data_IF_509385965582
#
_entry.id   IF_509385965582
#
_cell.length_a   1.000
_cell.length_b   1.000
_cell.length_c   1.000
_cell.angle_alpha   90.00
_cell.angle_beta   90.00
_cell.angle_gamma   90.00
#
_symmetry.space_group_name_H-M   'P 1'
#
loop_
_entity.id
_entity.type
_entity.pdbx_description
1 polymer ?
#
# COMPACT_ATOMS: atom_id res chain seq x y z
N UNK A 1 36.81 12.57 -17.78
CA UNK A 1 37.16 12.99 -16.60
C UNK A 1 36.65 13.44 -15.16
N UNK A 2 35.19 13.13 -15.22
CA UNK A 2 34.36 13.66 -14.41
C UNK A 2 33.19 12.75 -13.67
N UNK A 3 34.16 11.93 -13.17
CA UNK A 3 33.79 10.41 -12.19
C UNK A 3 33.85 10.30 -11.54
N UNK A 4 34.45 10.78 -10.36
CA UNK A 4 35.10 10.86 -9.03
C UNK A 4 34.90 11.96 -8.24
N UNK A 5 33.87 13.38 -8.31
CA UNK A 5 34.04 14.34 -7.03
C UNK A 5 32.70 13.71 -6.66
N UNK A 6 32.85 13.61 -5.10
CA UNK A 6 31.92 13.65 -4.20
C UNK A 6 30.61 14.80 -4.57
N UNK A 7 29.74 14.89 -4.69
CA UNK A 7 28.24 15.98 -5.17
C UNK A 7 28.59 16.87 -3.61
N UNK A 8 28.56 18.05 -3.60
CA UNK A 8 28.39 18.60 -2.60
C UNK A 8 27.30 19.20 -1.91
N UNK A 9 26.78 19.44 -0.68
CA UNK A 9 25.85 19.26 0.06
C UNK A 9 24.82 20.17 -0.96
N UNK A 10 24.95 21.51 -1.64
CA UNK A 10 24.23 21.68 -2.49
C UNK A 10 23.34 20.95 -3.29
N UNK A 11 24.26 20.30 -4.23
CA UNK A 11 23.77 19.51 -5.08
C UNK A 11 23.18 18.38 -4.86
N UNK A 12 23.63 17.91 -3.41
CA UNK A 12 22.69 16.87 -2.71
C UNK A 12 21.15 16.75 -2.71
N UNK A 13 21.04 18.21 -1.75
CA UNK A 13 19.91 18.83 -1.40
C UNK A 13 18.71 19.14 -2.59
N UNK A 14 19.64 20.13 -3.82
CA UNK A 14 18.57 20.56 -4.53
C UNK A 14 17.99 19.10 -5.31
N UNK A 15 18.71 18.37 -5.49
CA UNK A 15 18.20 16.91 -6.18
C UNK A 15 17.33 16.46 -5.22
N UNK A 16 17.18 16.18 -4.47
CA UNK A 16 16.27 15.92 -2.91
C UNK A 16 14.92 17.02 -3.24
N UNK A 17 15.04 17.98 -3.29
CA UNK A 17 14.36 19.17 -4.06
C UNK A 17 13.36 19.00 -4.86
N UNK A 18 13.89 18.20 -6.34
CA UNK A 18 13.37 17.86 -7.49
C UNK A 18 12.54 16.50 -7.09
N UNK A 19 12.88 15.51 -6.28
CA UNK A 19 11.98 14.49 -5.78
C UNK A 19 11.02 14.62 -5.06
N UNK A 20 11.03 15.29 -4.06
CA UNK A 20 10.22 16.12 -3.27
C UNK A 20 8.91 16.85 -4.11
N UNK A 21 9.70 18.07 -4.67
CA UNK A 21 8.60 19.06 -5.28
C UNK A 21 7.83 18.93 -6.73
N UNK A 22 8.47 18.05 -7.31
CA UNK A 22 7.83 17.32 -8.45
C UNK A 22 6.87 16.59 -8.37
N UNK A 23 6.33 15.77 -7.67
CA UNK A 23 5.41 14.85 -7.25
C UNK A 23 4.23 15.27 -6.49
N UNK A 24 4.21 16.95 -5.83
CA UNK A 24 3.93 18.00 -4.96
C UNK A 24 3.07 19.04 -6.58
N UNK A 25 3.86 19.19 -7.11
CA UNK A 25 3.34 19.53 -8.26
C UNK A 25 2.47 18.99 -9.02
N UNK A 26 2.75 17.78 -9.63
CA UNK A 26 1.90 16.89 -10.35
C UNK A 26 0.29 16.61 -9.50
N UNK A 27 0.60 16.21 -7.94
CA UNK A 27 -0.86 16.04 -7.32
C UNK A 27 -1.69 17.27 -7.15
N UNK A 28 -0.95 18.36 -7.16
CA UNK A 28 -1.58 19.86 -7.15
C UNK A 28 -2.54 20.25 -8.65
N UNK A 29 -1.76 19.87 -9.65
CA UNK A 29 -2.50 20.53 -10.75
C UNK A 29 -2.68 19.47 -11.13
N UNK A 30 -2.38 18.38 -11.74
CA UNK A 30 -3.23 17.66 -12.06
C UNK A 30 -4.76 17.35 -11.77
N UNK A 31 -6.00 17.46 -12.76
CA UNK A 31 -7.70 17.68 -12.23
C UNK A 31 -7.99 16.41 -11.23
N UNK A 32 -7.55 14.98 -11.85
CA UNK A 32 -8.01 13.74 -11.66
C UNK A 32 -7.49 13.93 -10.09
N UNK A 33 -6.30 14.43 -9.56
CA UNK A 33 -5.69 14.68 -7.78
C UNK A 33 -6.42 15.74 -7.19
N UNK A 34 -6.79 16.50 -7.53
CA UNK A 34 -7.48 17.56 -7.08
C UNK A 34 -9.45 17.11 -6.26
N UNK A 35 -9.98 16.03 -7.52
CA UNK A 35 -10.91 15.84 -6.82
C UNK A 35 -10.52 14.84 -5.93
N UNK A 36 -9.69 13.84 -6.30
CA UNK A 36 -9.09 12.46 -5.34
C UNK A 36 -8.43 12.98 -3.58
N UNK A 37 -7.69 14.36 -3.98
CA UNK A 37 -7.39 14.60 -2.75
C UNK A 37 -8.13 15.88 -2.51
N UNK A 38 -9.10 15.95 -1.53
CA UNK A 38 -9.48 17.33 -0.86
C UNK A 38 -8.64 18.55 -0.45
N UNK A 39 -8.94 19.93 0.11
CA UNK A 39 -7.99 20.64 -0.01
C UNK A 39 -7.37 20.39 1.18
N UNK A 40 -8.08 19.70 2.22
CA UNK A 40 -7.33 20.10 3.20
C UNK A 40 -5.99 18.72 2.86
N UNK A 41 -6.40 17.70 2.69
CA UNK A 41 -5.49 16.88 2.02
C UNK A 41 -3.95 17.37 1.07
N UNK A 42 -4.68 18.70 0.25
CA UNK A 42 -3.83 18.49 -0.46
C UNK A 42 -2.71 19.88 0.60
N UNK A 43 -3.18 20.62 1.32
CA UNK A 43 -2.30 20.82 2.53
C UNK A 43 -1.34 20.43 3.45
N UNK A 44 -1.89 18.98 3.71
CA UNK A 44 -1.04 18.16 4.45
C UNK A 44 0.15 17.70 3.51
N UNK A 45 0.11 17.40 2.38
CA UNK A 45 0.66 17.12 1.53
C UNK A 45 2.32 18.17 1.15
N UNK A 46 1.46 19.48 1.00
CA UNK A 46 2.11 20.96 1.10
C UNK A 46 3.20 20.93 2.54
N UNK A 47 2.29 20.67 3.83
CA UNK A 47 3.25 20.64 4.80
C UNK A 47 4.11 19.59 4.98
N UNK A 48 3.62 18.34 5.04
CA UNK A 48 4.65 17.00 4.60
C UNK A 48 6.36 17.54 3.89
N UNK A 49 5.75 18.31 2.55
CA UNK A 49 6.96 18.44 1.48
C UNK A 49 7.79 19.94 2.26
N UNK A 50 7.05 20.72 2.87
CA UNK A 50 7.96 22.30 3.39
C UNK A 50 9.04 21.59 5.19
N UNK A 51 7.98 20.71 5.54
CA UNK A 51 9.36 19.92 6.83
C UNK A 51 10.33 18.98 5.95
N UNK A 52 9.62 18.28 4.85
CA UNK A 52 10.78 17.23 4.54
C UNK A 52 12.31 18.47 3.70
N UNK A 53 11.68 19.55 3.44
CA UNK A 53 12.43 20.52 2.61
C UNK A 53 14.05 20.92 3.55
N UNK A 54 13.04 21.46 4.80
CA UNK A 54 14.36 21.95 5.95
C UNK A 54 15.27 20.26 6.45
N UNK A 55 14.25 19.16 6.45
CA UNK A 55 15.14 18.20 7.04
C UNK A 55 15.93 17.45 5.96
N UNK A 56 15.73 17.92 4.67
CA UNK A 56 16.62 17.41 3.64
C UNK A 56 18.10 17.64 3.34
N UNK A 57 18.14 18.93 4.05
CA UNK A 57 19.56 19.66 4.43
C UNK A 57 20.06 19.28 4.91
N UNK A 58 20.09 18.90 6.36
CA UNK A 58 20.37 17.87 6.93
C UNK A 58 21.00 16.60 7.00
N UNK A 59 20.06 15.97 5.93
CA UNK A 59 20.24 14.34 5.54
C UNK A 59 21.65 14.98 4.39
N UNK A 60 21.34 16.10 3.67
CA UNK A 60 22.55 16.43 2.73
C UNK A 60 23.38 16.66 3.21
N UNK A 61 23.70 17.39 4.37
CA UNK A 61 25.33 17.61 5.19
C UNK A 61 25.70 16.11 5.24
N UNK A 62 24.81 15.34 6.28
CA UNK A 62 24.97 14.46 7.12
C UNK A 62 25.83 13.39 5.82
N UNK A 63 24.94 13.04 4.72
CA UNK A 63 25.56 12.53 3.71
C UNK A 63 27.04 12.64 2.91
N UNK A 64 27.15 14.04 2.80
CA UNK A 64 28.54 14.34 2.70
C UNK A 64 29.81 14.08 3.33
N UNK A 65 29.39 14.53 4.52
CA UNK A 65 30.20 14.45 5.66
C UNK A 65 30.87 12.47 5.68
N UNK A 66 29.67 11.42 5.57
CA UNK A 66 29.84 10.26 5.83
C UNK A 66 30.55 9.92 4.17
N UNK A 67 30.86 10.74 3.21
CA UNK A 67 31.19 9.60 1.87
C UNK A 67 30.17 9.26 1.10
N UNK A 68 29.08 9.31 1.37
CA UNK A 68 27.38 8.94 0.48
C UNK A 68 27.15 9.76 -0.31
N UNK A 69 26.22 9.16 -1.19
CA UNK A 69 24.92 10.00 -2.10
C UNK A 69 23.49 9.71 -1.39
N UNK A 70 23.01 11.04 -1.64
CA UNK A 70 21.33 11.14 -1.41
C UNK A 70 20.55 10.37 -2.21
N UNK A 71 19.42 10.05 -2.12
CA UNK A 71 18.46 9.34 -3.08
C UNK A 71 18.60 9.88 -4.34
N UNK A 72 18.35 11.15 -4.52
CA UNK A 72 17.94 12.38 -4.87
C UNK A 72 19.21 12.11 -6.11
N UNK A 73 20.33 11.85 -6.03
CA UNK A 73 21.78 12.40 -7.27
C UNK A 73 21.38 10.68 -7.34
N UNK A 74 21.13 9.52 -6.67
CA UNK A 74 21.05 7.84 -7.38
C UNK A 74 20.05 8.24 -8.42
N UNK A 75 19.03 8.68 -8.26
CA UNK A 75 17.81 8.80 -9.24
C UNK A 75 17.91 9.33 -10.31
N UNK A 76 19.05 10.90 -9.91
CA UNK A 76 19.52 11.65 -11.22
C UNK A 76 20.59 10.98 -12.24
N UNK A 77 21.22 10.30 -11.29
CA UNK A 77 21.98 9.36 -12.11
C UNK A 77 21.39 8.06 -13.17
N UNK A 78 20.48 7.77 -12.47
CA UNK A 78 19.19 6.67 -13.39
C UNK A 78 18.86 7.20 -14.24
N UNK A 79 18.24 8.27 -14.52
CA UNK A 79 17.49 9.62 -15.52
C UNK A 79 18.66 9.87 -16.57
N UNK A 80 19.77 10.23 -15.92
CA UNK A 80 20.93 10.31 -16.73
C UNK A 80 21.67 9.27 -17.87
N UNK A 81 21.59 7.91 -17.02
CA UNK A 81 21.41 6.82 -17.89
C UNK A 81 20.35 6.28 -18.99
N UNK A 82 19.01 6.03 -18.51
CA UNK A 82 17.68 6.65 -19.46
C UNK A 82 17.93 7.46 -20.75
N UNK A 83 18.49 9.27 -20.13
CA UNK A 83 18.57 9.94 -21.44
C UNK A 83 19.81 9.32 -22.37
N UNK A 84 20.95 9.02 -21.76
CA UNK A 84 21.80 8.51 -22.48
C UNK A 84 21.66 7.21 -23.67
N UNK A 85 20.50 6.31 -23.57
CA UNK A 85 20.31 5.02 -24.42
C UNK A 85 19.24 5.68 -25.39
N UNK A 86 18.15 6.52 -24.89
CA UNK A 86 17.18 7.29 -25.62
C UNK A 86 17.84 8.45 -26.49
N UNK A 87 18.79 9.56 -25.76
CA UNK A 87 19.01 10.50 -26.83
C UNK A 87 20.23 10.02 -27.51
N UNK A 88 21.42 9.45 -27.09
CA UNK A 88 22.93 9.22 -27.21
C UNK A 88 22.51 7.93 -27.88
N UNK A 89 21.94 6.71 -27.83
CA UNK A 89 21.77 5.04 -27.74
C UNK A 89 22.96 5.02 -27.64
N UNK A 90 23.55 5.43 -26.48
CA UNK A 90 24.73 4.74 -26.20
C UNK A 90 24.26 3.90 -24.45
N UNK A 91 24.44 2.67 -24.22
CA UNK A 91 24.36 1.83 -23.37
C UNK A 91 25.14 1.69 -22.25
N UNK A 92 25.22 2.03 -21.06
CA UNK A 92 25.98 2.17 -20.02
C UNK A 92 25.03 1.24 -19.15
N UNK A 93 25.66 0.20 -18.36
CA UNK A 93 25.28 -0.36 -17.09
C UNK A 93 24.92 0.24 -16.20
N UNK A 94 23.60 0.19 -15.46
CA UNK A 94 22.87 0.54 -14.71
C UNK A 94 22.83 0.02 -13.49
N UNK A 95 23.38 0.92 -12.13
CA UNK A 95 23.83 0.24 -11.19
C UNK A 95 22.52 0.31 -10.27
N UNK A 96 22.50 -1.39 -9.51
CA UNK A 96 21.45 -1.30 -9.03
C UNK A 96 20.99 -0.32 -7.81
N UNK A 97 21.38 -0.27 -7.16
CA UNK A 97 20.98 1.14 -6.22
C UNK A 97 21.16 2.29 -6.91
N UNK A 98 20.75 2.72 -8.06
CA UNK A 98 20.51 4.12 -9.15
C UNK A 98 18.61 3.86 -9.37
N UNK A 99 18.55 2.26 -9.99
CA UNK A 99 17.19 1.70 -10.03
C UNK A 99 16.20 1.34 -8.86
N UNK A 100 16.97 1.05 -7.71
CA UNK A 100 16.37 0.95 -6.32
C UNK A 100 15.53 2.04 -6.14
N UNK A 101 16.71 2.92 -6.05
CA UNK A 101 16.29 4.68 -5.87
C UNK A 101 15.42 5.26 -6.42
N UNK A 102 15.28 5.37 -7.37
CA UNK A 102 14.32 5.48 -8.57
C UNK A 102 13.12 4.87 -8.81
N UNK A 103 13.30 3.39 -8.70
CA UNK A 103 11.51 2.98 -8.34
C UNK A 103 11.05 3.15 -7.05
N UNK A 104 12.10 3.02 -5.72
CA UNK A 104 11.73 3.00 -4.31
C UNK A 104 11.11 4.95 -4.68
N UNK A 105 11.51 5.75 -5.37
CA UNK A 105 10.83 6.91 -5.44
C UNK A 105 9.59 7.20 -6.12
N UNK A 106 9.15 6.08 -6.89
CA UNK A 106 7.55 5.72 -7.90
C UNK A 106 7.08 5.45 -7.01
N UNK A 107 7.12 4.32 -6.15
CA UNK A 107 6.34 3.54 -5.30
C UNK A 107 5.67 4.62 -4.02
N UNK A 108 7.03 5.23 -3.52
CA UNK A 108 6.33 6.34 -2.54
C UNK A 108 5.52 7.66 -3.20
N UNK A 109 5.91 8.43 -4.16
CA UNK A 109 5.75 9.26 -4.74
C UNK A 109 3.56 8.76 -5.22
N UNK A 110 3.83 7.53 -5.59
CA UNK A 110 2.54 6.78 -5.80
C UNK A 110 1.35 6.85 -4.37
N UNK A 111 1.86 6.10 -3.52
CA UNK A 111 1.42 5.62 -2.64
C UNK A 111 0.96 6.42 -1.30
N UNK A 112 2.06 7.62 -1.14
CA UNK A 112 1.90 8.56 0.07
C UNK A 112 0.51 9.24 -0.23
N UNK A 113 0.22 9.60 -0.81
CA UNK A 113 -1.04 10.37 -1.32
C UNK A 113 -2.11 9.27 -1.39
N UNK A 114 -2.00 8.29 -1.63
CA UNK A 114 -3.26 7.15 -2.14
C UNK A 114 -3.59 6.54 -0.59
N UNK A 115 -2.59 6.70 0.47
CA UNK A 115 -2.14 5.50 1.47
C UNK A 115 -3.17 7.28 2.30
N UNK A 116 -2.61 8.31 2.07
CA UNK A 116 -2.70 9.79 3.30
C UNK A 116 -4.86 9.96 3.09
N UNK A 117 -5.37 9.86 1.82
CA UNK A 117 -6.41 9.86 1.45
C UNK A 117 -7.25 8.36 2.08
N UNK A 118 -6.67 7.41 1.87
CA UNK A 118 -7.53 6.14 2.92
C UNK A 118 -7.71 6.47 3.86
N UNK A 119 -6.51 6.81 4.96
CA UNK A 119 -6.56 7.24 6.26
C UNK A 119 -7.38 8.69 6.60
N UNK A 120 -7.57 9.75 5.77
CA UNK A 120 -8.47 10.28 6.18
C UNK A 120 -9.72 10.08 5.72
N UNK A 121 -10.39 9.56 4.64
CA UNK A 121 -11.77 8.40 4.76
C UNK A 121 -12.22 7.56 5.74
N UNK A 122 -11.05 6.48 6.00
CA UNK A 122 -11.73 6.08 7.20
C UNK A 122 -11.34 6.47 8.73
N UNK A 123 -10.74 7.48 9.01
CA UNK A 123 -10.57 7.86 10.25
C UNK A 123 -12.00 9.24 10.27
N UNK A 124 -12.69 9.65 9.12
CA UNK A 124 -14.05 10.21 8.85
C UNK A 124 -15.31 9.11 9.25
N UNK A 125 -15.18 7.79 8.78
CA UNK A 125 -15.76 6.52 8.69
C UNK A 125 -15.68 6.62 10.40
N UNK A 126 -14.71 6.41 10.87
CA UNK A 126 -14.36 6.16 12.49
C UNK A 126 -15.07 7.42 13.46
N UNK A 127 -15.03 8.50 13.11
CA UNK A 127 -15.44 9.60 13.98
C UNK A 127 -16.85 9.56 13.61
N UNK A 128 -17.47 9.17 12.52
CA UNK A 128 -18.99 9.20 12.40
C UNK A 128 -19.68 8.02 13.53
N UNK A 129 -19.11 6.69 13.48
CA UNK A 129 -19.99 5.84 14.23
C UNK A 129 -19.82 5.86 15.91
N UNK A 130 -18.49 6.73 16.03
CA UNK A 130 -18.18 7.40 17.62
C UNK A 130 -18.62 8.26 17.93
N UNK A 131 -19.18 9.18 17.09
CA UNK A 131 -20.27 10.53 17.30
C UNK A 131 -21.32 10.20 17.36
N UNK A 132 -21.79 9.34 16.42
CA UNK A 132 -23.47 8.79 16.56
C UNK A 132 -23.88 8.08 17.56
N UNK A 133 -22.79 7.28 18.72
CA UNK A 133 -22.98 6.29 19.44
C UNK A 133 -24.12 6.25 20.61
N UNK A 134 -24.40 7.21 20.74
CA UNK A 134 -25.70 7.35 21.77
C UNK A 134 -26.85 7.59 21.26
N UNK A 135 -26.94 7.44 20.02
CA UNK A 135 -27.97 7.63 19.08
C UNK A 135 -29.08 6.56 18.58
N UNK A 136 -27.20 5.69 18.45
CA UNK A 136 -26.94 3.63 18.00
C UNK A 136 -27.66 3.27 19.45
N UNK A 137 -27.14 3.14 20.70
CA UNK A 137 -27.55 2.72 21.77
C UNK A 137 -28.85 2.89 22.18
N UNK A 138 -29.44 3.69 22.13
CA UNK A 138 -30.80 4.52 22.68
C UNK A 138 -31.68 3.58 21.72
N UNK A 139 -31.02 3.10 20.55
CA UNK A 139 -31.85 2.44 19.54
C UNK A 139 -32.01 1.20 19.37
N UNK A 140 -30.75 0.52 19.45
CA UNK A 140 -30.28 -1.16 19.22
C UNK A 140 -29.98 -1.75 20.63
N UNK A 141 -30.65 -2.75 20.34
CA UNK A 141 -30.15 -3.84 21.61
C UNK A 141 -29.60 -5.18 20.96
N UNK A 142 -29.17 -5.45 22.50
CA UNK A 142 -28.60 -7.48 21.55
C UNK A 142 -28.16 -7.31 20.16
N UNK A 143 -28.39 -8.38 19.89
CA UNK A 143 -27.61 -8.72 18.27
C UNK A 143 -27.89 -7.60 17.31
N UNK A 144 -28.69 -6.71 17.62
CA UNK A 144 -28.92 -5.44 16.61
C UNK A 144 -28.26 -4.35 17.09
N UNK A 145 -27.36 -4.10 17.84
CA UNK A 145 -26.60 -3.51 18.77
C UNK A 145 -25.00 -3.61 18.60
N UNK A 146 -24.90 -4.97 17.85
CA UNK A 146 -24.24 -5.68 17.18
C UNK A 146 -23.89 -5.49 15.63
N UNK A 147 -25.10 -5.57 15.50
CA UNK A 147 -25.16 -5.21 13.65
C UNK A 147 -24.92 -4.27 13.54
N UNK A 148 -25.59 -3.45 14.06
CA UNK A 148 -25.48 -1.99 13.53
C UNK A 148 -24.80 -0.64 14.19
N UNK A 149 -23.98 -1.25 15.10
CA UNK A 149 -23.42 -0.48 15.99
C UNK A 149 -21.57 -1.05 15.93
N UNK A 150 -21.55 -2.09 16.54
CA UNK A 150 -20.20 -2.76 16.98
C UNK A 150 -19.16 -3.32 15.83
N UNK A 151 -20.13 -4.03 14.93
CA UNK A 151 -19.29 -4.28 13.78
C UNK A 151 -18.90 -3.46 12.68
N UNK A 152 -19.76 -2.49 12.61
CA UNK A 152 -18.73 -1.14 11.65
C UNK A 152 -18.00 -0.06 12.51
N UNK A 153 -17.88 -0.28 13.78
CA UNK A 153 -17.23 0.48 14.81
C UNK A 153 -15.94 -0.10 14.64
N UNK A 154 -15.90 -1.69 14.65
CA UNK A 154 -14.60 -2.70 14.96
C UNK A 154 -13.57 -2.72 13.59
N UNK A 155 -14.50 -2.46 12.21
CA UNK A 155 -14.21 -2.54 10.74
C UNK A 155 -13.43 -1.19 10.64
N UNK A 156 -14.20 -0.41 10.87
CA UNK A 156 -13.70 0.78 10.68
C UNK A 156 -11.99 1.38 11.45
N UNK A 157 -12.17 0.96 12.77
CA UNK A 157 -10.98 1.11 13.43
C UNK A 157 -9.62 -0.27 12.75
N UNK A 158 -10.15 -1.46 12.55
CA UNK A 158 -9.31 -2.09 11.72
C UNK A 158 -8.77 -1.06 10.30
N UNK A 159 -9.58 -0.84 9.49
CA UNK A 159 -9.15 0.42 8.11
C UNK A 159 -8.10 1.36 8.43
N UNK A 160 -8.57 2.51 9.51
CA UNK A 160 -7.81 2.98 10.36
C UNK A 160 -6.21 2.71 10.39
N UNK A 161 -6.57 1.88 11.14
CA UNK A 161 -5.20 1.37 11.83
C UNK A 161 -4.62 0.65 10.34
N UNK A 162 -4.89 0.15 10.03
CA UNK A 162 -4.35 -0.54 8.48
C UNK A 162 -3.46 0.38 7.36
N UNK A 163 -4.21 1.36 7.46
CA UNK A 163 -3.50 2.61 6.34
C UNK A 163 -2.96 3.60 6.98
N UNK A 164 -3.12 3.60 8.69
CA UNK A 164 -2.02 4.08 9.28
C UNK A 164 -0.35 3.68 8.91
N UNK A 165 -0.51 2.46 9.38
CA UNK A 165 0.72 1.24 8.81
C UNK A 165 1.55 0.99 8.07
N UNK A 166 0.40 1.51 7.00
CA UNK A 166 1.05 1.89 5.49
C UNK A 166 1.59 2.87 5.49
N UNK A 167 0.72 3.58 5.62
CA UNK A 167 1.22 5.06 5.51
C UNK A 167 2.52 5.78 6.15
N UNK A 168 2.42 5.05 7.52
CA UNK A 168 4.40 5.11 8.32
C UNK A 168 5.29 4.61 7.24
N UNK A 169 5.05 3.44 6.89
CA UNK A 169 5.56 2.48 6.12
C UNK A 169 6.31 3.08 5.20
N UNK A 170 5.12 3.84 3.99
CA UNK A 170 5.68 4.51 2.68
C UNK A 170 6.63 5.86 3.47
N UNK A 171 6.16 6.67 4.37
CA UNK A 171 7.13 7.83 4.84
C UNK A 171 8.39 7.58 5.50
N UNK A 172 8.13 6.68 6.16
CA UNK A 172 9.18 6.62 7.56
C UNK A 172 10.36 5.49 6.80
N UNK A 173 11.30 6.03 6.40
CA UNK A 173 12.64 5.00 6.36
C UNK A 173 13.76 5.33 7.45
N UNK A 174 13.88 4.23 8.21
CA UNK A 174 15.13 4.99 9.47
C UNK A 174 15.72 3.51 9.76
N UNK A 175 17.13 3.55 9.54
CA UNK A 175 18.37 1.92 9.84
C UNK A 175 17.98 1.43 11.32
N UNK A 176 17.56 2.36 12.66
CA UNK A 176 17.00 1.88 13.85
C UNK A 176 15.81 0.98 13.27
N UNK A 177 15.00 0.71 12.86
CA UNK A 177 13.75 0.10 12.44
C UNK A 177 13.95 -0.72 11.63
N UNK A 178 14.82 -0.62 10.53
CA UNK A 178 15.18 -2.14 10.04
C UNK A 178 14.64 -2.48 8.86
N UNK A 179 13.66 -1.14 8.18
CA UNK A 179 12.76 -0.65 7.27
C UNK A 179 12.94 -0.07 5.52
N UNK A 180 14.40 -0.01 5.44
CA UNK A 180 15.12 0.25 4.41
C UNK A 180 14.94 -0.43 3.17
N UNK A 181 13.94 -0.29 2.24
CA UNK A 181 14.19 -0.84 0.63
C UNK A 181 15.68 -1.33 0.41
N UNK A 182 15.21 -2.73 0.66
CA UNK A 182 16.52 -3.54 -0.22
C UNK A 182 16.41 -3.45 -2.02
N UNK A 183 15.27 -3.92 -2.22
CA UNK A 183 14.69 -3.54 -3.58
C UNK A 183 13.43 -3.11 -3.69
N UNK A 184 13.16 -3.12 -5.15
CA UNK A 184 11.86 -2.84 -5.53
C UNK A 184 11.64 -3.75 -6.98
N UNK A 185 10.04 -3.95 -7.14
CA UNK A 185 10.12 -5.33 -8.28
C UNK A 185 10.40 -4.16 -9.62
N UNK A 186 11.10 -4.85 -10.65
CA UNK A 186 11.52 -4.43 -11.59
C UNK A 186 10.36 -4.72 -12.85
N UNK A 187 9.47 -5.77 -12.65
CA UNK A 187 8.98 -6.26 -13.87
C UNK A 187 7.52 -5.34 -14.32
N UNK A 188 7.14 -5.41 -15.26
CA UNK A 188 6.19 -4.22 -15.75
C UNK A 188 4.78 -4.88 -15.44
N UNK A 189 4.59 -6.46 -14.63
CA UNK A 189 3.35 -7.19 -14.74
C UNK A 189 3.11 -6.84 -13.35
N UNK A 190 4.15 -6.89 -12.52
CA UNK A 190 4.47 -7.03 -10.98
C UNK A 190 3.80 -5.25 -10.53
N UNK A 191 4.39 -3.92 -11.28
CA UNK A 191 3.70 -2.90 -11.39
C UNK A 191 1.91 -2.83 -11.90
N UNK A 192 1.95 -3.29 -13.24
CA UNK A 192 0.74 -3.36 -13.71
C UNK A 192 -0.35 -3.89 -12.75
N UNK A 193 -0.22 -5.04 -12.40
CA UNK A 193 -1.03 -5.57 -10.90
C UNK A 193 -1.30 -5.39 -9.99
N UNK A 194 -0.25 -4.45 -9.49
CA UNK A 194 -0.39 -4.11 -7.84
C UNK A 194 -1.04 -2.72 -8.40
N UNK A 195 -1.13 -1.40 -9.46
CA UNK A 195 -1.40 -0.55 -9.72
C UNK A 195 -2.88 -0.51 -10.13
N UNK A 196 -3.34 -1.98 -10.43
CA UNK A 196 -4.87 -2.19 -11.11
C UNK A 196 -5.94 -2.27 -9.57
N UNK A 197 -4.98 -2.41 -8.27
CA UNK A 197 -5.50 -2.60 -7.12
C UNK A 197 -5.66 -1.25 -6.76
N UNK A 198 -5.26 0.01 -6.92
CA UNK A 198 -5.49 1.41 -6.91
C UNK A 198 -5.85 2.34 -7.29
N UNK A 199 -6.73 3.30 -6.86
CA UNK A 199 -6.72 4.32 -7.90
C UNK A 199 -5.88 4.94 -8.65
N UNK A 200 -6.08 5.85 -9.36
CA UNK A 200 -7.41 5.78 -10.71
C UNK A 200 -7.41 4.56 -11.49
N UNK A 201 -6.51 3.53 -11.26
CA UNK A 201 -6.50 2.24 -12.10
C UNK A 201 -7.77 1.79 -11.65
N UNK A 202 -7.86 1.01 -9.96
CA UNK A 202 -8.62 0.29 -9.50
C UNK A 202 -10.39 1.04 -10.26
N UNK A 203 -10.88 2.43 -10.20
CA UNK A 203 -11.53 3.06 -10.44
C UNK A 203 -11.97 2.91 -11.71
N UNK A 204 -11.15 2.71 -13.25
CA UNK A 204 -11.44 2.55 -14.18
C UNK A 204 -11.85 0.79 -14.63
N UNK A 205 -11.06 0.55 -13.62
CA UNK A 205 -11.27 -0.94 -13.99
C UNK A 205 -12.94 -1.37 -13.33
N UNK A 206 -13.04 -0.44 -12.48
CA UNK A 206 -14.35 -0.85 -11.68
C UNK A 206 -15.60 -0.45 -12.46
N UNK A 207 -15.68 0.26 -14.14
CA UNK A 207 -16.42 0.87 -14.64
C UNK A 207 -16.77 0.02 -15.42
N UNK A 208 -15.70 -1.02 -15.56
CA UNK A 208 -16.30 -2.81 -16.40
C UNK A 208 -16.46 -3.48 -15.57
N UNK A 209 -15.93 -3.91 -14.49
CA UNK A 209 -15.71 -4.90 -14.04
C UNK A 209 -15.71 -4.55 -12.22
N UNK A 210 -17.12 -3.83 -11.89
CA UNK A 210 -18.45 -3.41 -11.14
C UNK A 210 -17.86 -3.94 -9.47
N UNK A 211 -16.56 -3.23 -8.93
CA UNK A 211 -16.57 -3.96 -7.41
C UNK A 211 -17.41 -3.34 -6.48
N UNK A 212 -18.44 -3.95 -6.56
CA UNK A 212 -19.75 -4.01 -5.44
C UNK A 212 -19.46 -4.59 -4.03
N UNK A 213 -18.76 -4.02 -3.48
CA UNK A 213 -18.67 -4.02 -1.71
C UNK A 213 -19.87 -3.74 -1.10
N UNK A 214 -20.22 -4.60 -0.15
CA UNK A 214 -21.66 -4.05 0.97
C UNK A 214 -20.61 -4.62 2.02
N UNK A 215 -19.96 -4.05 3.22
CA UNK A 215 -19.28 -4.59 3.99
C UNK A 215 -20.72 -4.33 5.18
N UNK A 216 -21.68 -3.87 4.89
CA UNK A 216 -22.51 -3.35 6.25
C UNK A 216 -23.92 -4.39 5.56
N UNK A 217 -23.83 -5.10 4.77
CA UNK A 217 -24.89 -6.12 3.96
C UNK A 217 -25.29 -6.62 5.35
N UNK A 218 -26.96 -6.75 4.80
CA UNK A 218 -27.75 -7.62 5.82
C UNK A 218 -28.11 -9.00 4.63
N UNK A 219 -28.09 -10.38 6.05
CA UNK A 219 -28.20 -11.74 5.71
C UNK A 219 -29.67 -12.36 6.11
N UNK A 220 -30.85 -11.96 5.75
CA UNK A 220 -31.78 -11.98 5.56
C UNK A 220 -32.49 -11.67 6.92
N UNK A 221 -31.97 -12.48 8.11
CA UNK A 221 -31.91 -12.42 9.71
C UNK A 221 -30.86 -11.73 10.31
N UNK A 222 -31.19 -11.13 11.50
CA UNK A 222 -30.18 -10.33 12.19
C UNK A 222 -29.55 -11.62 13.09
N UNK A 223 -29.79 -12.73 13.02
CA UNK A 223 -28.74 -13.84 14.15
C UNK A 223 -27.66 -14.23 12.76
N UNK A 224 -28.47 -14.46 11.60
CA UNK A 224 -27.66 -15.03 10.69
C UNK A 224 -26.70 -13.95 10.13
N UNK A 225 -27.00 -12.55 9.96
CA UNK A 225 -26.36 -11.50 9.77
C UNK A 225 -24.93 -11.30 10.88
N UNK A 226 -25.29 -11.37 12.18
CA UNK A 226 -24.13 -11.57 12.87
C UNK A 226 -23.47 -12.74 12.93
N UNK A 227 -23.61 -13.88 12.84
CA UNK A 227 -22.95 -14.63 12.52
C UNK A 227 -21.87 -14.96 11.06
N UNK A 228 -22.24 -13.95 10.25
CA UNK A 228 -21.64 -13.40 8.94
C UNK A 228 -21.19 -12.50 8.94
N UNK A 229 -20.87 -11.70 10.22
CA UNK A 229 -20.16 -10.72 10.40
C UNK A 229 -18.88 -10.79 11.28
N UNK A 230 -19.29 -12.36 12.58
CA UNK A 230 -18.32 -12.61 13.12
C UNK A 230 -17.26 -13.23 12.08
N UNK A 231 -17.32 -14.17 11.27
CA UNK A 231 -16.43 -14.72 10.52
C UNK A 231 -15.90 -13.66 9.67
N UNK A 232 -16.55 -12.43 8.97
CA UNK A 232 -15.60 -11.45 8.78
C UNK A 232 -14.91 -10.59 9.79
N UNK A 233 -15.06 -10.38 10.84
CA UNK A 233 -14.09 -9.95 12.06
C UNK A 233 -13.21 -11.08 12.02
N UNK A 234 -13.35 -12.01 12.02
CA UNK A 234 -12.12 -13.40 12.02
C UNK A 234 -11.13 -12.92 10.70
N UNK A 235 -11.86 -12.81 9.50
CA UNK A 235 -10.52 -12.30 8.70
C UNK A 235 -10.19 -10.97 8.52
N UNK A 236 -11.03 -10.11 9.37
CA UNK A 236 -10.25 -8.74 9.12
C UNK A 236 -9.44 -8.43 10.23
N UNK A 237 -9.31 -9.76 11.33
CA UNK A 237 -7.94 -9.94 12.55
C UNK A 237 -7.15 -10.30 12.09
N UNK A 238 -7.58 -11.75 10.72
CA UNK A 238 -6.11 -11.98 10.28
C UNK A 238 -5.55 -10.91 9.42
N UNK A 239 -6.29 -10.27 8.78
CA UNK A 239 -5.61 -8.84 7.96
C UNK A 239 -5.02 -8.00 8.75
N UNK A 240 -5.49 -7.65 9.89
CA UNK A 240 -4.66 -7.18 11.25
C UNK A 240 -3.42 -7.17 11.68
N UNK A 241 -3.33 -9.03 11.57
CA UNK A 241 -2.31 -9.85 12.45
C UNK A 241 -1.30 -9.91 11.43
N UNK A 242 -1.71 -10.00 10.17
CA UNK A 242 -0.60 -9.99 9.13
C UNK A 242 0.23 -8.57 8.99
N UNK A 243 -0.48 -7.60 8.84
CA UNK A 243 -0.36 -5.82 8.77
C UNK A 243 0.81 -5.93 10.16
N UNK A 244 0.35 -6.21 11.60
CA UNK A 244 0.82 -5.95 12.98
C UNK A 244 2.26 -6.77 12.68
N UNK A 245 2.42 -7.67 12.40
CA UNK A 245 3.99 -8.75 12.58
C UNK A 245 5.10 -8.12 11.23
N UNK A 246 3.93 -7.32 10.04
CA UNK A 246 4.75 -6.34 8.91
C UNK A 246 5.59 -5.25 9.60
N UNK A 247 4.51 -5.16 10.34
CA UNK A 247 4.89 -3.48 11.51
C UNK A 247 5.22 -2.45 9.89
N UNK A 248 6.39 -1.69 10.43
CA UNK A 248 6.85 -0.77 9.66
C UNK A 248 7.67 -1.27 8.28
N UNK A 249 7.65 -2.18 7.85
CA UNK A 249 8.15 -2.96 6.59
C UNK A 249 6.81 -3.30 5.42
N UNK A 250 5.26 -3.06 6.01
CA UNK A 250 4.80 -2.90 4.97
C UNK A 250 4.85 -2.07 4.15
N UNK A 251 4.72 -2.12 2.79
CA UNK A 251 4.86 -1.56 1.69
C UNK A 251 4.36 -2.95 0.64
N UNK A 252 3.71 -2.22 -0.58
CA UNK A 252 3.49 -2.65 -1.82
C UNK A 252 5.13 -2.35 -2.69
N UNK A 253 5.38 -3.55 -3.75
CA UNK A 253 6.35 -3.73 -4.70
C UNK A 253 7.90 -3.47 -4.06
N UNK A 254 8.05 -3.69 -3.09
CA UNK A 254 9.20 -3.62 -2.07
C UNK A 254 10.05 -4.75 -1.84
N UNK A 255 10.55 -4.71 -1.44
CA UNK A 255 11.13 -5.79 -0.55
C UNK A 255 12.30 -4.93 0.47
N UNK A 256 11.41 -4.90 1.90
CA UNK A 256 12.00 -4.28 2.88
C UNK A 256 12.66 -5.53 4.09
N UNK A 257 12.93 -6.47 3.68
CA UNK A 257 13.16 -7.93 4.43
C UNK A 257 12.16 -8.50 4.45
N UNK A 258 12.33 -10.09 4.88
CA UNK A 258 11.02 -11.34 4.88
C UNK A 258 10.79 -11.58 6.34
N UNK A 259 9.53 -11.42 6.45
CA UNK A 259 9.11 -11.76 7.49
C UNK A 259 8.43 -13.52 7.39
N UNK A 260 8.67 -14.30 8.61
CA UNK A 260 7.86 -15.77 8.67
C UNK A 260 7.49 -15.91 10.01
N UNK A 261 7.03 -14.96 10.89
CA UNK A 261 6.40 -15.15 11.78
C UNK A 261 4.64 -14.95 11.77
N UNK A 262 3.58 -14.88 12.88
CA UNK A 262 2.68 -15.13 13.23
C UNK A 262 2.01 -15.62 12.10
N UNK A 263 0.93 -15.17 11.12
CA UNK A 263 -0.09 -15.76 10.08
C UNK A 263 0.95 -16.54 8.85
N UNK A 264 1.98 -16.11 9.04
CA UNK A 264 2.98 -16.44 7.90
C UNK A 264 4.03 -17.44 8.19
N UNK A 265 3.18 -18.18 9.36
CA UNK A 265 3.80 -19.54 9.20
C UNK A 265 3.10 -20.78 8.74
N UNK A 266 2.16 -20.35 8.23
CA UNK A 266 0.81 -21.03 7.72
C UNK A 266 0.53 -20.95 6.34
N UNK A 267 0.44 -19.81 5.76
CA UNK A 267 0.24 -19.26 4.76
C UNK A 267 1.02 -17.90 4.01
N UNK A 268 1.89 -18.28 2.85
CA UNK A 268 2.62 -16.63 2.44
C UNK A 268 1.89 -15.71 2.25
N UNK A 269 0.67 -15.70 2.00
CA UNK A 269 -0.16 -14.37 1.30
C UNK A 269 -1.39 -14.19 2.31
N UNK A 270 -1.30 -14.45 4.16
CA UNK A 270 -2.34 -14.33 4.45
C UNK A 270 -3.43 -13.13 4.68
N UNK A 271 -2.97 -12.07 4.48
CA UNK A 271 -3.66 -11.07 3.81
C UNK A 271 -4.82 -10.74 2.79
N UNK A 272 -4.01 -11.46 1.89
CA UNK A 272 -4.67 -11.36 0.63
C UNK A 272 -5.64 -12.24 0.78
N UNK A 273 -5.16 -13.97 1.34
CA UNK A 273 -6.65 -14.82 2.05
C UNK A 273 -7.85 -14.09 2.53
N UNK A 274 -7.28 -13.60 3.29
CA UNK A 274 -8.38 -12.88 4.38
C UNK A 274 -9.54 -11.65 3.46
N UNK A 275 -8.69 -10.83 3.14
CA UNK A 275 -9.51 -10.01 2.03
C UNK A 275 -10.27 -10.12 1.22
N UNK A 276 -9.96 -11.23 0.20
CA UNK A 276 -10.51 -11.52 -0.69
C UNK A 276 -11.89 -12.41 -0.17
N UNK A 277 -11.34 -13.06 0.70
CA UNK A 277 -12.50 -14.13 1.25
C UNK A 277 -13.50 -13.26 2.12
N UNK A 278 -13.35 -11.66 2.78
CA UNK A 278 -14.07 -10.88 3.05
C UNK A 278 -15.34 -10.11 2.49
N UNK A 279 -14.65 -9.93 0.72
CA UNK A 279 -15.17 -9.55 -0.11
C UNK A 279 -16.06 -10.11 -0.51
N UNK A 280 -15.80 -11.58 -1.28
CA UNK A 280 -16.62 -12.50 -1.53
C UNK A 280 -18.10 -12.76 -0.03
N UNK A 281 -18.45 -12.45 0.79
CA UNK A 281 -18.83 -12.60 2.18
C UNK A 281 -19.50 -11.26 1.50
N UNK A 282 -19.42 -10.22 1.54
CA UNK A 282 -19.94 -8.91 1.10
C UNK A 282 -21.19 -9.01 -0.17
N UNK A 283 -20.78 -9.73 -1.40
CA UNK A 283 -21.51 -9.64 -2.12
C UNK A 283 -23.17 -10.64 -1.91
N UNK A 284 -22.54 -11.30 -1.48
CA UNK A 284 -23.28 -12.97 -1.27
C UNK A 284 -24.93 -12.59 -1.11
N UNK A 285 -25.49 -11.37 -0.60
CA UNK A 285 -26.91 -10.83 -0.73
C UNK A 285 -27.34 -10.63 -1.62
N UNK A 286 -26.42 -9.96 -2.64
CA UNK A 286 -26.69 -9.41 -3.97
C UNK A 286 -26.88 -10.60 -5.33
N UNK A 287 -26.21 -11.55 -5.17
CA UNK A 287 -26.06 -12.66 -6.05
C UNK A 287 -27.84 -13.13 -6.67
N UNK A 288 -29.04 -13.42 -5.46
CA UNK A 288 -29.74 -13.81 -6.35
C UNK A 288 -30.38 -13.04 -6.88
N UNK A 289 -30.46 -11.22 -7.30
CA UNK A 289 -31.14 -10.69 -7.39
C UNK A 289 -30.06 -10.25 -9.33
N UNK A 290 -28.15 -10.40 -8.80
CA UNK A 290 -27.37 -10.07 -9.79
C UNK A 290 -26.07 -10.94 -10.21
N UNK A 291 -27.04 -12.43 -10.09
CA UNK A 291 -25.48 -13.62 -10.40
C UNK A 291 -23.93 -12.86 -10.79
N UNK A 292 -24.34 -11.79 -12.15
CA UNK A 292 -23.38 -11.55 -12.88
C UNK A 292 -21.82 -10.91 -11.74
N UNK A 293 -22.54 -10.41 -10.57
CA UNK A 293 -21.23 -10.56 -9.40
C UNK A 293 -20.66 -11.28 -9.35
N UNK A 294 -20.58 -12.50 -9.21
CA UNK A 294 -19.88 -13.80 -9.22
C UNK A 294 -18.44 -13.51 -10.05
N UNK A 295 -18.88 -13.17 -10.98
CA UNK A 295 -17.89 -12.91 -12.46
C UNK A 295 -16.66 -11.99 -11.82
N UNK A 296 -17.80 -10.48 -12.03
CA UNK A 296 -16.88 -9.24 -11.46
C UNK A 296 -15.85 -9.54 -9.75
N UNK A 297 -16.34 -10.47 -8.76
CA UNK A 297 -15.91 -10.72 -7.81
C UNK A 297 -14.21 -11.80 -8.18
N UNK A 298 -14.87 -12.66 -9.43
CA UNK A 298 -13.95 -13.87 -9.62
C UNK A 298 -12.38 -12.80 -10.12
N UNK A 299 -12.93 -12.53 -11.27
CA UNK A 299 -11.81 -11.48 -11.65
C UNK A 299 -10.96 -10.49 -10.55
N UNK A 300 -11.60 -9.62 -9.65
CA UNK A 300 -11.28 -9.05 -8.62
C UNK A 300 -10.21 -9.97 -7.98
N UNK A 301 -10.57 -10.96 -7.67
CA UNK A 301 -9.47 -11.94 -7.07
C UNK A 301 -8.30 -13.05 -7.65
N UNK A 302 -9.20 -12.86 -9.40
CA UNK A 302 -7.61 -13.19 -10.06
C UNK A 302 -6.49 -12.14 -10.06
N UNK A 303 -6.79 -10.56 -10.03
CA UNK A 303 -5.86 -9.56 -9.92
C UNK A 303 -5.05 -9.75 -8.49
N UNK A 304 -5.77 -10.16 -6.87
CA UNK A 304 -5.06 -10.32 -6.40
C UNK A 304 -4.01 -11.55 -6.33
N UNK A 305 -4.53 -12.80 -6.75
CA UNK A 305 -3.76 -13.92 -6.69
C UNK A 305 -2.30 -13.65 -7.83
N UNK A 306 -2.78 -12.84 -9.03
CA UNK A 306 -1.78 -12.60 -9.83
C UNK A 306 -0.55 -11.32 -8.88
N UNK A 307 -1.53 -11.06 -7.99
CA UNK A 307 -0.36 -9.92 -7.19
C UNK A 307 0.20 -10.69 -6.60
N UNK A 308 -0.54 -11.36 -5.50
CA UNK A 308 0.76 -12.42 -5.18
C UNK A 308 1.88 -13.18 -5.76
N UNK A 309 1.71 -13.56 -6.80
CA UNK A 309 2.51 -14.67 -7.48
C UNK A 309 3.84 -13.13 -8.21
N UNK A 310 3.26 -12.26 -8.42
CA UNK A 310 4.37 -11.38 -9.14
C UNK A 310 5.41 -10.70 -7.48
N UNK A 311 4.51 -10.95 -6.76
CA UNK A 311 5.64 -10.30 -5.66
C UNK A 311 6.26 -11.50 -5.43
N UNK A 312 5.52 -12.71 -5.44
CA UNK A 312 6.65 -13.71 -4.80
C UNK A 312 7.78 -13.90 -5.81
N UNK A 313 7.51 -13.93 -7.23
CA UNK A 313 8.41 -14.06 -8.03
C UNK A 313 9.74 -13.07 -8.07
N UNK A 314 9.05 -11.50 -7.52
CA UNK A 314 10.37 -10.46 -7.18
C UNK A 314 10.89 -11.01 -5.90
N UNK A 315 10.19 -11.22 -4.88
CA UNK A 315 10.52 -11.40 -3.81
C UNK A 315 11.71 -12.94 -3.82
N UNK A 316 11.52 -13.85 -4.75
CA UNK A 316 12.85 -15.40 -4.67
C UNK A 316 13.73 -14.22 -5.17
N UNK A 317 14.70 -13.17 -5.99
CA UNK A 317 15.65 -13.03 -5.50
C UNK A 317 16.40 -13.00 -4.35
N UNK A 318 15.84 -12.93 -3.37
CA UNK A 318 16.20 -12.98 -2.07
C UNK A 318 16.71 -13.91 -0.88
N UNK A 319 17.68 -14.30 -0.94
CA UNK A 319 18.27 -15.48 -0.68
C UNK A 319 16.83 -15.98 0.80
N UNK A 320 16.84 -15.56 1.80
CA UNK A 320 16.09 -15.74 2.95
C UNK A 320 14.39 -16.15 2.18
N UNK A 321 13.94 -15.18 1.41
CA UNK A 321 12.95 -15.68 1.00
C UNK A 321 12.45 -17.34 0.19
N UNK A 322 13.86 -17.57 -0.69
CA UNK A 322 13.89 -18.80 -0.71
C UNK A 322 13.73 -19.70 0.04
N UNK A 323 14.52 -19.45 1.37
CA UNK A 323 14.14 -20.25 2.32
C UNK A 323 12.77 -20.28 3.12
N UNK A 324 12.57 -19.64 3.31
CA UNK A 324 10.88 -19.40 3.48
C UNK A 324 10.43 -19.84 2.93
N UNK A 325 9.80 -20.06 1.62
CA UNK A 325 9.24 -20.80 0.67
C UNK A 325 9.56 -22.15 0.71
N UNK A 326 11.01 -22.74 1.53
CA UNK A 326 11.13 -24.24 2.07
C UNK A 326 10.16 -24.70 2.92
N UNK A 327 10.15 -23.70 3.82
CA UNK A 327 9.55 -23.71 4.96
C UNK A 327 7.95 -23.84 4.89
N UNK A 328 7.67 -22.99 4.61
CA UNK A 328 5.86 -22.82 4.04
C UNK A 328 5.19 -23.19 2.70
N UNK A 329 4.95 -24.11 2.57
CA UNK A 329 4.61 -24.68 1.54
C UNK A 329 3.05 -23.81 0.45
N UNK A 330 2.52 -23.46 0.95
CA UNK A 330 1.21 -22.90 1.07
C UNK A 330 1.10 -21.66 0.54
N UNK A 331 0.48 -21.20 -0.12
CA UNK A 331 0.37 -19.77 -1.04
C UNK A 331 -0.66 -18.85 0.07
N UNK A 332 -1.86 -19.60 -0.32
CA UNK A 332 -3.44 -18.52 0.03
C UNK A 332 -4.12 -20.14 1.14
N UNK A 333 -3.89 -20.97 0.42
CA UNK A 333 -5.02 -22.33 1.32
C UNK A 333 -4.30 -23.50 2.27
N UNK A 334 -4.37 -23.38 3.28
CA UNK A 334 -3.69 -24.13 3.40
C UNK A 334 -3.94 -25.94 2.94
N UNK A 335 -3.12 -26.99 2.47
CA UNK A 335 -3.90 -27.70 1.89
C UNK A 335 -4.42 -28.10 0.46
N UNK A 336 -4.04 -26.37 -0.07
CA UNK A 336 -4.76 -26.68 -1.46
C UNK A 336 -3.67 -25.69 -2.38
N UNK A 337 -3.20 -24.90 -1.81
CA UNK A 337 -2.09 -24.04 -3.02
C UNK A 337 -1.52 -22.63 -2.15
#
# INVERSE_FOLDING_TARGET
MLQNRQPSVWTQYLAEMVMVWVPVGIYHSLPYYQWFLNPRLQACIWVMASVYTVYAWFVARAKVASGEVTKGILMGRFLSHVAGVIIRRKSSPVVHEERTAFLAFLVKAYYIPVMLNFTYRNLANLKYYVLHSSDDFSTYQGISLFNHWMFPLLVSLCYVTLTLVYLFGYVVEMPALNNRVKSVDTTLLGWAVTLACYPPFSNEISRHVPFEININASFGTETLTMIVRLVMLALMGMMFWSVAVLGVRCSNLTNRGIITTGPYKIIRHPHYMAKNLMWWFTILPAIPGRPIVILYMALWTAIYLLRGITEEMHLKSDPAYQAYCQQVRWKFIPGIW
#
